data_IF_316516299531
#
_entry.id   IF_316516299531
#
_cell.length_a   1.000
_cell.length_b   1.000
_cell.length_c   1.000
_cell.angle_alpha   90.00
_cell.angle_beta   90.00
_cell.angle_gamma   90.00
#
_symmetry.space_group_name_H-M   'P 1'
#
loop_
_entity.id
_entity.type
_entity.pdbx_description
1 polymer ?
#
# COMPACT_ATOMS: atom_id res chain seq x y z
N UNK A 1 7.23 7.36 0.45
CA UNK A 1 7.32 5.94 -0.60
C UNK A 1 6.00 5.90 0.40
N UNK A 2 5.54 4.34 -0.30
CA UNK A 2 4.31 3.88 0.58
C UNK A 2 4.05 4.05 1.83
N UNK A 3 5.53 3.80 2.80
CA UNK A 3 5.12 3.20 4.14
C UNK A 3 4.82 4.81 4.75
N UNK A 4 5.66 5.67 4.20
CA UNK A 4 5.16 7.18 4.52
C UNK A 4 3.93 7.89 4.49
N UNK A 5 3.66 7.54 3.15
CA UNK A 5 2.44 8.36 2.65
C UNK A 5 0.98 7.04 3.56
N UNK A 6 1.14 6.56 3.93
CA UNK A 6 0.08 5.41 4.53
C UNK A 6 0.14 5.71 6.15
N UNK A 7 1.35 6.34 6.64
CA UNK A 7 1.45 6.95 8.11
C UNK A 7 0.77 8.20 7.68
N UNK A 8 0.91 8.88 7.00
CA UNK A 8 0.41 10.46 7.08
C UNK A 8 -1.19 10.45 6.98
N UNK A 9 -1.88 8.94 6.14
CA UNK A 9 -2.83 8.99 5.95
C UNK A 9 -3.65 8.28 7.26
N UNK A 10 -2.74 7.86 7.99
CA UNK A 10 -3.15 7.72 9.40
C UNK A 10 -3.28 8.16 10.55
N UNK A 11 -2.40 8.82 10.52
CA UNK A 11 -2.07 10.63 11.48
C UNK A 11 -3.08 11.06 11.48
N UNK A 12 -3.50 11.88 9.82
CA UNK A 12 -3.98 12.61 9.69
C UNK A 12 -5.68 11.88 9.67
N UNK A 13 -6.32 11.00 10.26
CA UNK A 13 -7.57 10.54 10.66
C UNK A 13 -8.51 10.09 8.89
N UNK A 14 -7.86 10.19 7.80
CA UNK A 14 -8.58 10.09 6.58
C UNK A 14 -9.12 8.68 6.93
N UNK A 15 -10.02 8.67 6.14
CA UNK A 15 -10.86 7.15 5.94
C UNK A 15 -10.45 5.76 5.11
N UNK A 16 -9.30 6.22 4.41
CA UNK A 16 -8.52 5.35 3.64
C UNK A 16 -7.39 5.67 2.58
N UNK A 17 -6.85 4.98 1.61
CA UNK A 17 -5.93 4.98 0.61
C UNK A 17 -6.81 4.86 -0.49
N UNK A 18 -6.40 5.37 -1.70
CA UNK A 18 -6.90 4.37 -3.12
C UNK A 18 -5.30 4.38 -3.85
N UNK A 19 -5.57 3.21 -4.89
CA UNK A 19 -4.68 3.01 -5.37
C UNK A 19 -4.92 2.69 -6.74
N UNK A 20 -3.89 3.22 -7.71
CA UNK A 20 -4.09 3.45 -9.13
C UNK A 20 -3.15 2.58 -10.09
N UNK A 21 -2.91 1.47 -9.91
CA UNK A 21 -3.57 0.72 -10.30
C UNK A 21 -2.97 -0.95 -9.81
N UNK A 22 -3.66 -1.86 -9.64
CA UNK A 22 -3.31 -3.10 -9.00
C UNK A 22 -2.42 -3.82 -9.50
N UNK A 23 -2.61 -3.70 -11.10
CA UNK A 23 -1.83 -4.99 -11.97
C UNK A 23 -0.37 -3.84 -12.50
N UNK A 24 0.14 -3.00 -11.83
CA UNK A 24 1.15 -2.24 -11.62
C UNK A 24 2.01 -2.44 -10.71
N UNK A 25 1.68 -3.08 -9.24
CA UNK A 25 1.98 -3.55 -8.46
C UNK A 25 2.53 -5.30 -9.16
N UNK A 26 3.40 -5.71 -7.87
CA UNK A 26 3.96 -6.87 -8.06
C UNK A 26 2.80 -8.19 -8.14
N UNK A 27 1.65 -8.13 -8.87
CA UNK A 27 0.58 -8.41 -8.53
C UNK A 27 0.89 -10.45 -8.94
N UNK A 28 2.11 -10.67 -9.54
CA UNK A 28 2.61 -12.28 -9.63
C UNK A 28 3.87 -12.36 -8.85
N UNK A 29 4.19 -11.87 -8.32
CA UNK A 29 5.36 -11.81 -7.14
C UNK A 29 6.44 -12.51 -7.73
N UNK A 30 6.88 -11.79 -8.92
CA UNK A 30 7.93 -12.24 -9.67
C UNK A 30 9.34 -11.15 -9.42
N UNK A 31 9.30 -10.44 -8.21
CA UNK A 31 10.66 -9.82 -7.58
C UNK A 31 10.34 -10.15 -5.96
N UNK A 32 9.09 -11.03 -5.82
CA UNK A 32 9.48 -11.56 -4.39
C UNK A 32 8.47 -11.52 -4.28
N UNK A 33 7.65 -10.83 -3.04
CA UNK A 33 5.81 -11.11 -2.59
C UNK A 33 5.10 -10.67 -3.69
N UNK A 34 3.97 -11.05 -3.67
CA UNK A 34 2.64 -10.81 -4.31
C UNK A 34 1.95 -9.81 -3.66
N UNK A 35 1.77 -8.62 -4.74
CA UNK A 35 0.80 -7.30 -4.08
C UNK A 35 2.06 -6.76 -2.57
N UNK A 36 3.16 -6.37 -2.71
CA UNK A 36 4.54 -5.76 -1.56
C UNK A 36 3.67 -4.51 -1.42
N UNK A 37 3.13 -3.41 -2.41
CA UNK A 37 3.16 -2.35 -1.98
C UNK A 37 1.57 -1.86 -1.71
N UNK A 38 0.55 -2.90 -2.17
CA UNK A 38 -1.15 -3.09 -1.08
C UNK A 38 -0.43 -3.71 -0.04
N UNK A 39 0.65 -4.49 0.46
CA UNK A 39 0.36 -4.97 1.40
C UNK A 39 1.68 -4.15 2.26
N UNK A 40 2.16 -3.50 1.94
CA UNK A 40 2.66 -2.67 2.93
C UNK A 40 1.77 -1.45 3.55
N UNK A 41 1.48 -0.95 2.42
CA UNK A 41 -0.07 0.17 3.19
C UNK A 41 -1.37 -0.91 4.00
N UNK A 42 -1.44 -1.80 3.50
CA UNK A 42 -2.60 -2.14 4.62
C UNK A 42 -1.96 -2.87 6.16
N UNK A 43 -0.56 -2.83 6.29
CA UNK A 43 -0.06 -2.99 7.50
C UNK A 43 0.00 -1.57 8.45
N UNK A 44 -0.10 -0.88 7.73
CA UNK A 44 -0.29 0.96 8.35
C UNK A 44 -1.47 1.04 8.83
N UNK A 45 -2.53 0.77 7.79
CA UNK A 45 -3.60 1.68 7.98
C UNK A 45 -4.46 0.64 8.71
N UNK A 46 -4.13 -0.63 8.68
CA UNK A 46 -5.09 -1.53 9.88
C UNK A 46 -4.42 -1.76 10.81
#
# INVERSE_FOLDING_TARGET
TVREKAQWIKDEHYGGAMFWSLELDDFKGRFGERYPILKAAKRILH
#
